data_IF_131344857454
#
_entry.id   IF_131344857454
#
_cell.length_a   1.000
_cell.length_b   1.000
_cell.length_c   1.000
_cell.angle_alpha   90.00
_cell.angle_beta   90.00
_cell.angle_gamma   90.00
#
_symmetry.space_group_name_H-M   'P 1'
#
loop_
_entity.id
_entity.type
_entity.pdbx_description
1 polymer ?
#
# COMPACT_ATOMS: atom_id res chain seq x y z
N UNK A 1 16.48 -1.92 6.58
CA UNK A 1 16.22 -0.68 6.45
C UNK A 1 16.16 -0.02 7.72
N UNK A 2 16.88 1.76 8.07
CA UNK A 2 16.77 2.24 9.42
C UNK A 2 15.23 3.08 9.32
N UNK A 3 14.47 3.36 10.09
CA UNK A 3 13.33 3.97 10.15
C UNK A 3 13.62 5.34 11.15
N UNK A 4 14.85 5.27 11.75
CA UNK A 4 15.29 6.50 12.72
C UNK A 4 14.70 7.90 12.47
N UNK A 5 15.04 8.02 10.85
CA UNK A 5 15.02 9.60 10.50
C UNK A 5 13.47 9.93 10.64
N UNK A 6 13.63 11.20 11.09
CA UNK A 6 11.89 11.90 11.36
C UNK A 6 10.73 11.51 10.38
N UNK A 7 11.31 11.34 9.17
CA UNK A 7 10.35 11.37 7.80
C UNK A 7 9.53 10.11 8.52
N UNK A 8 9.63 9.35 9.60
CA UNK A 8 9.17 8.47 9.52
C UNK A 8 8.12 8.28 10.82
N UNK A 9 8.53 9.62 11.47
CA UNK A 9 7.27 10.06 12.24
C UNK A 9 5.89 9.88 12.48
N UNK A 10 5.20 10.33 11.27
CA UNK A 10 3.77 10.17 11.07
C UNK A 10 3.54 8.59 10.80
N UNK A 11 4.24 7.71 10.55
CA UNK A 11 3.94 6.58 10.22
C UNK A 11 4.84 5.28 11.24
N UNK A 12 5.16 6.02 12.57
CA UNK A 12 5.43 5.26 13.69
C UNK A 12 4.42 3.64 14.08
N UNK A 13 2.90 4.58 14.26
CA UNK A 13 1.97 3.47 14.40
C UNK A 13 1.60 2.44 13.63
N UNK A 14 1.98 2.16 12.18
CA UNK A 14 2.30 1.46 11.44
C UNK A 14 3.21 0.66 11.14
N UNK A 15 4.46 1.35 11.75
CA UNK A 15 5.91 0.87 11.30
C UNK A 15 5.85 -0.48 12.58
N UNK A 16 4.94 -0.02 13.93
CA UNK A 16 5.34 -0.97 14.86
C UNK A 16 3.91 -1.97 14.59
N UNK A 17 2.82 -1.97 14.42
CA UNK A 17 1.75 -2.70 14.17
C UNK A 17 2.12 -3.84 13.09
N UNK A 18 3.13 -3.32 12.22
CA UNK A 18 3.82 -4.18 11.13
C UNK A 18 4.74 -4.82 11.54
N UNK A 19 6.09 -4.47 12.64
CA UNK A 19 6.64 -5.21 13.25
C UNK A 19 8.35 -4.68 11.80
N UNK A 20 7.90 -3.38 11.30
CA UNK A 20 8.98 -3.19 9.97
C UNK A 20 10.66 -3.37 10.51
N UNK A 21 10.12 -2.46 11.36
CA UNK A 21 11.82 -2.11 12.33
C UNK A 21 12.49 -3.26 12.13
N UNK A 22 12.11 -4.58 12.71
CA UNK A 22 12.67 -5.55 12.83
C UNK A 22 13.47 -6.27 11.52
N UNK A 23 12.82 -5.92 10.31
CA UNK A 23 12.92 -6.34 9.29
C UNK A 23 14.36 -5.86 8.28
N UNK A 24 15.35 -6.44 8.38
CA UNK A 24 16.67 -5.80 8.31
C UNK A 24 16.98 -5.46 6.82
N UNK A 25 17.06 -6.61 5.81
CA UNK A 25 17.31 -6.68 4.40
C UNK A 25 16.30 -6.09 3.73
N UNK A 26 14.73 -6.98 4.06
CA UNK A 26 13.48 -7.51 3.16
C UNK A 26 12.73 -7.23 4.05
N UNK A 27 11.34 -6.44 3.69
CA UNK A 27 10.23 -7.39 4.99
C UNK A 27 9.83 -8.49 4.75
N UNK A 28 8.79 -8.94 5.93
CA UNK A 28 8.49 -10.67 5.50
C UNK A 28 7.58 -10.40 4.50
N UNK A 29 6.99 -11.87 4.03
CA UNK A 29 5.79 -12.36 3.39
C UNK A 29 4.95 -12.06 4.06
N UNK A 30 4.92 -12.34 5.15
CA UNK A 30 3.58 -12.15 5.97
C UNK A 30 3.31 -10.58 6.53
N UNK A 31 4.13 -9.68 5.87
CA UNK A 31 3.66 -7.89 5.48
C UNK A 31 2.19 -7.72 5.08
N UNK A 32 2.29 -8.88 4.25
CA UNK A 32 1.00 -8.31 3.12
C UNK A 32 -0.32 -8.86 3.88
N UNK A 33 -0.34 -10.32 4.99
CA UNK A 33 -1.82 -10.06 5.21
C UNK A 33 -1.95 -9.45 6.27
N UNK A 34 -0.45 -8.55 7.37
CA UNK A 34 -1.49 -7.48 8.09
C UNK A 34 -1.56 -6.64 7.40
N UNK A 35 -0.61 -6.16 6.40
CA UNK A 35 -1.41 -4.77 5.44
C UNK A 35 -2.55 -5.34 5.26
N UNK A 36 -3.48 -6.42 4.95
CA UNK A 36 -4.74 -6.36 4.85
C UNK A 36 -5.35 -6.50 5.69
N UNK A 37 -5.62 -6.80 7.27
CA UNK A 37 -5.84 -6.95 8.28
C UNK A 37 -5.86 -5.41 8.63
N UNK A 38 -4.84 -4.46 8.35
CA UNK A 38 -5.00 -3.31 8.67
C UNK A 38 -5.79 -2.26 8.02
N UNK A 39 -5.84 -2.78 7.26
CA UNK A 39 -6.67 -2.09 5.82
C UNK A 39 -8.18 -2.21 5.85
N UNK A 40 -8.94 -3.79 6.15
CA UNK A 40 -9.73 -3.89 6.92
C UNK A 40 -10.63 -3.29 8.37
N UNK A 41 -9.72 -3.52 9.52
CA UNK A 41 -10.03 -2.92 10.01
C UNK A 41 -10.10 -1.27 10.49
N UNK A 42 -9.68 -0.33 9.58
CA UNK A 42 -9.83 0.90 9.28
C UNK A 42 -11.05 1.25 8.41
N UNK A 43 -11.59 0.17 7.64
CA UNK A 43 -12.55 0.47 6.50
C UNK A 43 -12.04 0.87 5.54
N UNK A 44 -10.67 1.07 5.11
CA UNK A 44 -10.04 1.73 4.03
C UNK A 44 -10.74 1.50 2.60
N UNK A 45 -11.16 2.14 2.04
CA UNK A 45 -11.53 1.99 0.25
C UNK A 45 -10.98 3.19 0.02
N UNK A 46 -11.20 2.51 -2.02
CA UNK A 46 -10.51 3.48 -2.90
C UNK A 46 -11.73 4.55 -3.57
N UNK A 47 -11.63 5.43 -4.31
CA UNK A 47 -12.24 6.41 -4.49
C UNK A 47 -14.01 5.81 -4.86
N UNK A 48 -14.16 4.91 -5.50
CA UNK A 48 -15.35 3.93 -5.75
C UNK A 48 -16.07 3.24 -4.62
N UNK A 49 -15.27 3.48 -3.12
CA UNK A 49 -16.06 2.52 -2.35
C UNK A 49 -15.54 1.35 -1.94
N UNK A 50 -14.77 0.44 -3.31
CA UNK A 50 -14.66 -0.63 -2.92
C UNK A 50 -12.91 -0.97 -2.22
N UNK A 51 -13.23 -1.77 -1.37
CA UNK A 51 -12.78 -2.19 0.06
C UNK A 51 -10.99 -2.40 -0.66
N UNK A 52 -9.70 -1.79 -0.11
CA UNK A 52 -8.57 -1.66 -0.15
C UNK A 52 -8.26 -2.70 0.15
N UNK A 53 -7.31 -3.99 -0.60
CA UNK A 53 -6.13 -4.48 -0.47
C UNK A 53 -5.21 -5.00 -1.06
N UNK A 54 -3.86 -5.64 -0.36
CA UNK A 54 -3.08 -5.45 -1.14
C UNK A 54 -2.86 -7.09 -1.36
N UNK A 55 -2.23 -7.57 -2.82
CA UNK A 55 -1.98 -8.60 -3.25
C UNK A 55 -0.66 -8.58 -4.25
N UNK A 56 0.30 -9.94 -4.19
CA UNK A 56 1.56 -10.02 -4.55
C UNK A 56 0.94 -10.46 -5.97
N UNK A 57 1.56 -9.34 -7.27
CA UNK A 57 1.54 -9.72 -8.58
C UNK A 57 2.46 -10.91 -8.86
N UNK A 58 2.14 -11.82 -10.11
CA UNK A 58 2.89 -12.43 -10.75
C UNK A 58 3.90 -11.74 -11.36
N UNK A 59 4.07 -10.64 -11.63
CA UNK A 59 5.15 -9.81 -12.30
C UNK A 59 5.21 -8.49 -11.90
N UNK A 60 6.15 -7.80 -12.59
CA UNK A 60 5.97 -6.14 -12.85
C UNK A 60 4.61 -5.68 -13.50
N UNK A 61 3.77 -4.86 -13.00
CA UNK A 61 2.82 -4.33 -13.30
C UNK A 61 3.26 -3.28 -14.25
N UNK A 62 3.04 -3.06 -16.05
CA UNK A 62 3.07 -1.69 -16.25
C UNK A 62 2.72 0.08 -14.96
N UNK A 63 2.89 1.08 -14.97
CA UNK A 63 2.31 1.99 -14.62
C UNK A 63 0.75 2.24 -14.90
N UNK A 64 0.40 2.51 -15.75
CA UNK A 64 -1.08 1.80 -16.55
C UNK A 64 -2.00 0.91 -16.04
N UNK A 65 -1.34 0.01 -16.25
CA UNK A 65 -2.05 -1.25 -15.47
C UNK A 65 -2.08 -1.39 -13.83
N UNK A 66 -1.32 -0.46 -13.37
CA UNK A 66 -1.17 -0.68 -11.96
C UNK A 66 -2.05 0.02 -11.59
N UNK A 67 -2.30 1.54 -11.73
CA UNK A 67 -3.14 2.72 -12.00
C UNK A 67 -4.60 2.19 -11.99
N UNK A 68 -4.91 1.29 -13.01
CA UNK A 68 -6.28 0.61 -13.75
C UNK A 68 -6.82 -0.22 -12.73
N UNK A 69 -5.44 -1.66 -12.76
CA UNK A 69 -5.89 -2.74 -11.56
C UNK A 69 -6.76 -2.00 -10.11
N UNK A 70 -6.24 -1.17 -9.61
CA UNK A 70 -6.64 -0.59 -8.38
C UNK A 70 -7.84 0.24 -8.87
N UNK A 71 -7.78 1.07 -9.52
CA UNK A 71 -9.14 1.35 -9.66
C UNK A 71 -10.52 0.79 -10.06
N UNK A 72 -10.05 -0.91 -10.43
CA UNK A 72 -11.28 -1.06 -11.27
C UNK A 72 -11.37 -2.57 -9.80
N UNK A 73 -10.29 -2.75 -8.86
CA UNK A 73 -10.54 -3.41 -7.75
C UNK A 73 -10.45 -3.52 -6.74
N UNK A 74 -9.85 -2.42 -6.26
CA UNK A 74 -9.59 -1.70 -4.75
C UNK A 74 -8.18 -2.90 -4.38
N UNK A 75 -7.09 -3.70 -5.29
CA UNK A 75 -6.28 -4.07 -5.29
C UNK A 75 -5.33 -3.54 -4.83
N UNK A 76 -3.98 -3.15 -4.56
CA UNK A 76 -2.75 -2.67 -4.58
C UNK A 76 -1.86 -3.68 -5.17
N UNK A 77 -1.07 -3.80 -5.87
CA UNK A 77 -0.13 -4.50 -6.48
C UNK A 77 0.97 -4.57 -5.37
N UNK A 78 1.41 -5.37 -4.59
CA UNK A 78 2.39 -4.98 -3.38
C UNK A 78 3.14 -6.62 -3.19
N UNK A 79 4.52 -6.42 -3.49
CA UNK A 79 5.27 -7.22 -3.54
C UNK A 79 6.09 -7.14 -2.09
N UNK A 80 5.58 -7.98 -1.11
CA UNK A 80 6.27 -7.92 0.37
C UNK A 80 7.66 -8.46 0.79
N UNK A 81 8.31 -8.65 -0.75
CA UNK A 81 9.81 -8.46 0.07
C UNK A 81 10.16 -7.17 -0.37
N UNK A 82 9.71 -6.24 -1.37
CA UNK A 82 10.16 -4.97 -1.60
C UNK A 82 10.00 -4.25 -1.26
N UNK A 83 10.77 -3.05 -0.77
CA UNK A 83 10.51 -2.10 0.71
C UNK A 83 9.90 -0.65 -0.09
N UNK A 84 10.52 -0.39 -1.27
CA UNK A 84 9.31 0.52 -1.91
C UNK A 84 7.67 0.24 -2.09
N UNK A 85 7.26 -1.34 -2.67
CA UNK A 85 5.49 -1.52 -2.39
C UNK A 85 5.22 -1.52 -1.16
N UNK A 86 6.03 -1.76 0.19
CA UNK A 86 5.04 -1.68 1.51
C UNK A 86 5.28 -0.46 1.69
N UNK A 87 6.08 0.12 1.50
CA UNK A 87 6.53 1.79 1.72
C UNK A 87 4.95 2.69 1.50
N UNK A 88 4.98 2.04 0.05
CA UNK A 88 3.60 2.91 -0.48
C UNK A 88 2.54 1.93 0.15
N UNK A 89 2.30 1.05 0.47
CA UNK A 89 1.14 0.48 1.06
C UNK A 89 1.19 1.25 2.27
N UNK A 90 2.14 1.53 3.00
CA UNK A 90 1.70 2.59 4.32
C UNK A 90 1.43 4.09 3.79
N UNK A 91 1.45 4.34 2.56
CA UNK A 91 1.32 5.55 2.08
C UNK A 91 -0.55 5.53 1.73
N UNK A 92 -0.42 4.14 1.33
CA UNK A 92 -2.07 3.79 1.11
C UNK A 92 -3.11 3.62 2.45
N UNK A 93 -2.31 3.59 3.42
CA UNK A 93 -2.96 3.22 5.01
C UNK A 93 -3.01 4.70 5.34
N UNK A 94 -1.81 5.45 5.54
CA UNK A 94 -2.13 6.97 6.15
C UNK A 94 -2.65 7.60 5.41
N UNK A 95 -2.98 8.09 4.05
CA UNK A 95 -3.56 9.03 3.63
C UNK A 95 -4.72 8.46 2.61
N UNK A 96 -5.22 7.38 2.90
CA UNK A 96 -6.34 6.89 2.12
C UNK A 96 -6.91 7.54 0.90
N UNK A 97 -7.75 8.72 2.01
CA UNK A 97 -8.61 9.54 0.87
C UNK A 97 -7.94 10.10 -0.47
N UNK A 98 -6.13 10.61 -0.34
CA UNK A 98 -5.16 11.17 -1.06
C UNK A 98 -4.85 10.30 -2.03
N UNK A 99 -4.79 9.12 -1.69
CA UNK A 99 -4.27 8.05 -2.93
C UNK A 99 -5.45 7.34 -3.67
N UNK A 100 -6.78 7.29 -2.77
CA UNK A 100 -7.73 7.16 -3.78
C UNK A 100 -8.08 8.24 -4.61
N UNK A 101 -8.08 9.42 -4.37
CA UNK A 101 -8.39 10.68 -5.29
C UNK A 101 -7.37 10.79 -6.56
N UNK A 102 -6.02 10.72 -6.12
CA UNK A 102 -4.85 10.13 -7.33
C UNK A 102 -5.02 9.10 -8.17
N UNK A 103 -5.57 7.92 -7.66
CA UNK A 103 -5.59 7.07 -8.43
C UNK A 103 -6.73 6.99 -9.31
N UNK A 104 -7.72 7.78 -9.05
CA UNK A 104 -9.29 8.19 -9.96
C UNK A 104 -9.02 9.49 -10.89
N UNK A 105 -7.86 10.29 -10.92
CA UNK A 105 -7.57 10.79 -11.26
C UNK A 105 -6.68 10.30 -12.34
N UNK A 106 -5.84 9.74 -12.09
CA UNK A 106 -4.81 8.77 -13.23
C UNK A 106 -5.66 7.49 -13.70
N UNK A 107 -6.84 7.37 -13.27
CA UNK A 107 -7.48 6.06 -14.31
C UNK A 107 -8.58 7.42 -15.48
N UNK A 108 -8.93 8.56 -14.92
CA UNK A 108 -9.39 9.76 -15.70
C UNK A 108 -8.84 10.03 -16.92
N UNK A 109 -7.31 10.43 -16.87
CA UNK A 109 -5.43 10.72 -17.50
C UNK A 109 -5.93 9.99 -18.47
N UNK A 110 -5.68 8.42 -18.00
CA UNK A 110 -5.57 7.30 -19.10
C UNK A 110 -6.28 6.90 -20.12
N UNK A 111 -7.80 7.33 -19.88
CA UNK A 111 -9.05 7.28 -20.41
C UNK A 111 -9.16 7.61 -21.93
#
# INVERSE_FOLDING_TARGET
MSFDHAAFAPYRELIDALDLARARSSPSPDTLDALNALAAERGTTQARGLPLRFFAPDGRLSARDYESHILHTGQVPTRADTWHDVLNALVWLRFPRFKAALNAAHGEAIA
#
